data_IF_915460865413
#
_entry.id   IF_915460865413
#
_cell.length_a   1.000
_cell.length_b   1.000
_cell.length_c   1.000
_cell.angle_alpha   90.00
_cell.angle_beta   90.00
_cell.angle_gamma   90.00
#
_symmetry.space_group_name_H-M   'P 1'
#
loop_
_entity.id
_entity.type
_entity.pdbx_description
1 polymer ?
#
# COMPACT_ATOMS: atom_id res chain seq x y z
N UNK A 1 -9.63 -22.05 -27.59
CA UNK A 1 -9.03 -22.82 -26.40
C UNK A 1 -9.23 -22.34 -25.19
N UNK A 2 -10.08 -23.10 -24.58
CA UNK A 2 -9.95 -22.75 -23.36
C UNK A 2 -8.82 -22.68 -22.21
N UNK A 3 -8.18 -22.15 -21.23
CA UNK A 3 -6.89 -21.85 -20.30
C UNK A 3 -6.10 -21.01 -20.46
N UNK A 4 -6.17 -19.69 -19.26
CA UNK A 4 -5.24 -19.24 -18.66
C UNK A 4 -5.97 -19.30 -17.09
N UNK A 5 -6.28 -20.56 -16.55
CA UNK A 5 -6.44 -20.30 -15.22
C UNK A 5 -5.64 -20.00 -14.17
N UNK A 6 -5.21 -18.76 -14.06
CA UNK A 6 -3.69 -19.53 -12.84
C UNK A 6 -3.79 -17.73 -12.28
N UNK A 7 -5.04 -18.00 -11.04
CA UNK A 7 -4.98 -17.39 -10.08
C UNK A 7 -3.92 -18.08 -9.15
N UNK A 8 -2.99 -17.04 -7.97
CA UNK A 8 -2.71 -17.83 -7.12
C UNK A 8 -1.57 -17.94 -6.84
N UNK A 9 -0.27 -17.63 -6.90
CA UNK A 9 0.97 -17.45 -7.05
C UNK A 9 1.71 -17.05 -6.10
N UNK A 10 0.87 -16.11 -5.46
CA UNK A 10 1.12 -15.82 -3.86
C UNK A 10 1.54 -16.58 -3.09
N UNK A 11 2.35 -16.62 -2.27
CA UNK A 11 2.36 -17.12 -0.51
C UNK A 11 1.86 -15.86 0.33
N UNK A 12 0.93 -16.21 0.66
CA UNK A 12 0.47 -15.37 1.56
C UNK A 12 1.32 -15.63 2.78
N UNK A 13 1.52 -14.04 3.46
CA UNK A 13 2.30 -13.77 4.40
C UNK A 13 1.60 -12.72 5.41
N UNK A 14 1.46 -13.25 6.24
CA UNK A 14 1.10 -11.56 7.62
C UNK A 14 1.57 -12.05 8.98
N UNK A 15 1.35 -11.31 9.28
CA UNK A 15 1.82 -10.71 11.05
C UNK A 15 0.71 -10.57 11.79
N UNK A 16 -0.77 -10.55 11.14
CA UNK A 16 -1.89 -10.11 11.87
C UNK A 16 -3.05 -11.00 10.89
N UNK A 17 -3.83 -11.56 11.17
CA UNK A 17 -5.37 -12.01 11.09
C UNK A 17 -6.11 -10.80 9.76
N UNK A 18 -6.33 -11.39 8.82
CA UNK A 18 -7.39 -10.37 8.03
C UNK A 18 -8.16 -9.55 8.79
N UNK A 19 -8.59 -8.46 8.38
CA UNK A 19 -9.15 -7.66 9.37
C UNK A 19 -10.87 -7.91 8.98
N UNK A 20 -12.20 -7.85 9.81
CA UNK A 20 -13.03 -8.14 9.07
C UNK A 20 -13.36 -7.26 8.24
N UNK A 21 -13.97 -6.74 6.84
CA UNK A 21 -13.87 -5.61 5.77
C UNK A 21 -15.46 -5.53 6.00
N UNK A 22 -16.23 -4.13 6.28
CA UNK A 22 -17.05 -3.31 6.21
C UNK A 22 -17.26 -2.19 5.16
N UNK A 23 -17.53 -1.61 4.28
CA UNK A 23 -17.25 -0.60 3.31
C UNK A 23 -18.35 0.34 3.99
N UNK A 24 -19.33 0.54 4.68
CA UNK A 24 -20.19 1.15 5.28
C UNK A 24 -19.63 1.77 6.66
N UNK A 25 -18.33 0.96 7.36
CA UNK A 25 -17.57 1.77 8.21
C UNK A 25 -16.29 2.04 7.85
N UNK A 26 -15.59 1.12 6.75
CA UNK A 26 -14.40 1.28 6.69
C UNK A 26 -13.70 2.99 6.03
N UNK A 27 -12.92 3.34 6.84
CA UNK A 27 -12.47 4.90 5.80
C UNK A 27 -10.89 4.72 6.20
N UNK A 28 -10.36 5.76 5.05
CA UNK A 28 -9.35 6.01 4.95
C UNK A 28 -8.56 7.24 5.70
N UNK A 29 -7.75 7.11 6.68
CA UNK A 29 -7.22 8.61 7.35
C UNK A 29 -6.50 9.12 6.54
N UNK A 30 -6.08 10.46 6.16
CA UNK A 30 -4.56 11.08 5.96
C UNK A 30 -4.37 12.34 6.57
N UNK A 31 -3.32 12.55 8.03
CA UNK A 31 -2.95 12.91 8.24
C UNK A 31 -1.66 13.50 8.93
N UNK A 32 -1.30 14.17 9.82
CA UNK A 32 0.81 14.68 10.15
C UNK A 32 0.65 16.03 9.96
N UNK A 33 1.58 16.12 8.74
CA UNK A 33 2.48 17.21 8.47
C UNK A 33 1.71 17.47 7.07
N UNK A 34 0.01 17.33 7.00
CA UNK A 34 -0.70 17.89 5.73
C UNK A 34 -1.41 19.03 5.97
N UNK A 35 -1.77 20.10 5.00
CA UNK A 35 -2.45 21.46 5.68
C UNK A 35 -4.05 21.06 5.53
N UNK A 36 -4.55 20.14 5.41
CA UNK A 36 -6.07 19.65 5.61
C UNK A 36 -6.33 18.22 5.66
N UNK A 37 -6.37 18.00 6.87
CA UNK A 37 -6.34 16.31 7.04
C UNK A 37 -7.86 15.80 6.50
N UNK A 38 -7.57 14.75 6.01
CA UNK A 38 -8.62 14.00 4.82
C UNK A 38 -8.51 12.84 5.67
N UNK A 39 -10.18 12.20 5.11
CA UNK A 39 -10.86 11.32 6.01
C UNK A 39 -11.57 10.81 4.77
N UNK A 40 -11.31 9.69 3.91
CA UNK A 40 -12.14 8.95 2.64
C UNK A 40 -12.86 7.71 2.91
N UNK A 41 -14.32 7.77 2.81
CA UNK A 41 -14.96 6.65 2.47
C UNK A 41 -14.39 5.52 1.74
N UNK A 42 -15.43 4.12 1.86
CA UNK A 42 -14.63 3.27 0.82
C UNK A 42 -15.27 3.94 -0.45
N UNK A 43 -16.34 4.10 -0.89
CA UNK A 43 -16.82 4.77 -1.94
C UNK A 43 -16.83 6.21 -2.69
N UNK A 44 -16.16 6.89 -2.19
CA UNK A 44 -15.15 7.64 -2.29
C UNK A 44 -14.09 7.24 -2.61
N UNK A 45 -13.13 6.58 -2.12
CA UNK A 45 -11.72 6.43 -2.57
C UNK A 45 -11.98 5.45 -3.97
N UNK A 46 -13.24 4.86 -4.43
CA UNK A 46 -13.12 4.16 -6.07
C UNK A 46 -13.86 5.19 -6.70
N UNK A 47 -13.91 6.73 -6.63
CA UNK A 47 -14.60 7.55 -6.98
C UNK A 47 -13.45 8.30 -7.56
N UNK A 48 -11.94 8.11 -6.94
CA UNK A 48 -10.88 8.46 -7.19
C UNK A 48 -10.44 8.39 -8.10
N UNK A 49 -9.65 9.03 -9.10
CA UNK A 49 -8.47 8.86 -10.37
C UNK A 49 -8.02 7.80 -10.10
N UNK A 50 -7.82 6.77 -10.65
CA UNK A 50 -7.23 5.55 -10.74
C UNK A 50 -6.36 5.31 -11.86
N UNK A 51 -5.47 4.39 -11.78
CA UNK A 51 -4.17 4.26 -12.76
C UNK A 51 -4.40 2.33 -12.99
N UNK A 52 -3.97 2.10 -13.52
CA UNK A 52 -3.12 0.18 -13.74
C UNK A 52 -2.15 0.16 -14.20
N UNK A 53 -1.86 -0.92 -13.65
CA UNK A 53 -0.21 -1.04 -13.50
C UNK A 53 0.07 -2.69 -13.74
N UNK A 54 0.73 -3.10 -14.37
CA UNK A 54 1.24 -4.04 -14.51
C UNK A 54 2.78 -4.18 -13.83
N UNK A 55 3.37 -4.90 -12.99
CA UNK A 55 4.42 -5.16 -11.96
C UNK A 55 4.63 -6.12 -11.36
N UNK A 56 5.70 -7.16 -11.56
CA UNK A 56 6.34 -7.68 -10.28
C UNK A 56 6.01 -7.70 -9.05
N UNK A 57 6.22 -8.98 -8.40
CA UNK A 57 5.74 -8.97 -6.76
C UNK A 57 7.38 -9.69 -6.22
N UNK A 58 7.76 -9.34 -5.63
CA UNK A 58 9.07 -10.02 -5.01
C UNK A 58 9.27 -10.16 -3.37
N UNK A 59 9.53 -11.37 -2.86
CA UNK A 59 9.25 -11.78 -1.40
C UNK A 59 10.98 -11.77 -0.93
N UNK A 60 11.33 -11.02 0.47
CA UNK A 60 12.40 -11.37 0.76
C UNK A 60 13.15 -12.97 0.67
N UNK A 61 11.69 -13.97 1.12
CA UNK A 61 12.15 -15.33 1.15
C UNK A 61 12.53 -15.73 -0.12
N UNK A 62 12.57 -14.83 -1.55
CA UNK A 62 13.40 -15.47 -2.41
C UNK A 62 12.35 -16.10 -3.46
N UNK A 63 10.99 -15.43 -3.41
CA UNK A 63 9.99 -15.96 -4.20
C UNK A 63 9.63 -14.38 -5.25
N UNK A 64 8.96 -15.10 -6.34
CA UNK A 64 8.42 -13.76 -7.15
C UNK A 64 7.00 -14.02 -7.59
N UNK A 65 6.07 -12.82 -7.91
CA UNK A 65 4.75 -12.95 -8.56
C UNK A 65 5.30 -12.14 -9.87
N UNK A 66 5.35 -12.51 -11.15
CA UNK A 66 5.26 -12.15 -12.30
C UNK A 66 4.33 -11.47 -12.97
N UNK A 67 4.17 -10.14 -13.62
CA UNK A 67 3.30 -9.37 -14.07
C UNK A 67 1.97 -9.44 -13.66
N UNK A 68 2.30 -9.06 -12.29
CA UNK A 68 0.65 -8.78 -11.57
C UNK A 68 0.07 -7.16 -11.76
N UNK A 69 -0.78 -7.59 -12.29
CA UNK A 69 -2.24 -6.40 -12.74
C UNK A 69 -2.85 -5.96 -11.64
N UNK A 70 -2.22 -4.45 -11.12
CA UNK A 70 -3.15 -4.08 -9.72
C UNK A 70 -3.76 -2.70 -10.30
N UNK A 71 -4.53 -2.41 -10.13
CA UNK A 71 -5.54 -1.18 -9.94
C UNK A 71 -5.86 -0.65 -8.30
N UNK A 72 -5.35 0.86 -8.13
CA UNK A 72 -5.53 1.85 -7.43
C UNK A 72 -4.98 3.06 -7.63
N UNK A 73 -5.01 3.84 -6.87
CA UNK A 73 -4.84 5.00 -7.08
C UNK A 73 -3.54 5.85 -6.68
N UNK A 74 -3.10 6.19 -7.43
CA UNK A 74 -1.32 6.86 -7.14
C UNK A 74 -1.50 7.91 -5.62
N UNK A 75 -0.09 8.05 -4.91
CA UNK A 75 -0.50 9.06 -3.65
C UNK A 75 -0.39 10.58 -3.84
N UNK A 76 0.33 10.87 -4.80
CA UNK A 76 -0.23 12.19 -5.88
C UNK A 76 -1.70 12.57 -5.72
N UNK A 77 -2.90 11.96 -5.66
CA UNK A 77 -4.07 12.08 -5.86
C UNK A 77 -4.65 12.60 -4.44
N UNK A 78 -3.83 12.08 -3.15
CA UNK A 78 -4.64 12.06 -1.67
C UNK A 78 -3.82 13.25 -1.53
N UNK A 79 -2.48 13.60 -2.00
CA UNK A 79 -1.90 15.03 -1.37
C UNK A 79 -1.89 15.96 -2.51
N UNK A 80 -2.79 16.02 -3.73
CA UNK A 80 -2.82 16.97 -3.83
C UNK A 80 -4.55 17.74 -3.41
N UNK A 81 -5.32 16.85 -2.55
CA UNK A 81 -6.41 17.47 -2.23
C UNK A 81 -5.79 17.35 -0.34
N UNK A 82 -4.70 17.12 0.34
CA UNK A 82 -4.63 17.36 1.67
C UNK A 82 -3.63 18.27 1.58
N UNK A 83 -3.00 19.00 0.59
CA UNK A 83 -1.78 19.69 0.84
C UNK A 83 -0.46 19.03 1.39
N UNK A 84 0.78 19.29 1.57
CA UNK A 84 2.20 18.93 2.32
C UNK A 84 2.24 19.95 2.72
N UNK A 85 3.19 19.68 4.26
CA UNK A 85 3.52 20.92 4.49
C UNK A 85 5.22 20.82 4.35
N UNK A 86 5.61 22.19 4.57
CA UNK A 86 7.37 22.26 3.73
C UNK A 86 8.19 21.21 4.48
N UNK A 87 7.74 20.59 5.84
CA UNK A 87 8.91 19.93 7.16
C UNK A 87 8.39 18.33 6.56
N UNK A 88 7.05 18.31 5.64
CA UNK A 88 6.84 16.64 4.98
C UNK A 88 8.21 16.00 4.66
N UNK A 89 8.90 15.03 5.00
CA UNK A 89 9.69 14.41 4.45
C UNK A 89 9.47 12.73 4.06
N UNK A 90 8.51 11.95 4.90
CA UNK A 90 8.30 10.86 5.55
C UNK A 90 6.70 10.54 5.25
N UNK A 91 6.50 9.34 4.34
CA UNK A 91 4.88 8.71 4.56
C UNK A 91 4.40 7.20 5.21
N UNK A 92 4.09 7.16 6.52
CA UNK A 92 3.77 6.02 7.29
C UNK A 92 2.59 5.52 6.74
N UNK A 93 2.63 4.59 6.27
CA UNK A 93 1.16 3.88 6.04
C UNK A 93 0.93 2.57 7.57
N UNK A 94 -0.41 2.34 8.03
CA UNK A 94 -0.80 1.85 8.70
C UNK A 94 -1.99 0.74 8.59
N UNK A 95 -1.64 -0.68 8.80
CA UNK A 95 -2.68 -1.56 8.78
C UNK A 95 -3.86 -1.14 9.55
N UNK A 96 -4.92 -1.69 9.35
CA UNK A 96 -6.11 -1.37 9.81
C UNK A 96 -5.98 -1.97 11.84
N UNK A 97 -4.95 -3.42 11.90
CA UNK A 97 -5.05 -3.00 13.54
C UNK A 97 -4.61 -1.91 14.37
N UNK A 98 -3.36 -1.53 12.96
CA UNK A 98 -1.75 -0.49 13.95
C UNK A 98 -1.13 -1.30 14.00
N UNK A 99 -0.85 -2.59 14.40
CA UNK A 99 -0.01 -3.61 14.38
C UNK A 99 1.36 -3.38 13.13
N UNK A 100 1.11 -3.20 12.25
CA UNK A 100 1.85 -3.55 10.89
C UNK A 100 1.74 -1.72 10.46
N UNK A 101 3.03 -1.32 9.91
CA UNK A 101 3.41 -0.30 9.65
C UNK A 101 4.89 0.09 8.93
N UNK A 102 4.92 0.91 7.66
CA UNK A 102 5.91 0.86 6.66
C UNK A 102 6.27 2.17 6.37
N UNK A 103 7.11 2.79 6.50
CA UNK A 103 7.37 4.76 6.37
C UNK A 103 8.37 4.27 5.42
N UNK A 104 8.22 5.41 4.26
CA UNK A 104 8.97 5.40 3.01
C UNK A 104 8.95 7.55 2.82
N UNK A 105 10.15 7.29 2.43
CA UNK A 105 10.53 8.88 1.77
C UNK A 105 9.36 9.77 0.87
N UNK A 106 9.26 10.62 0.69
CA UNK A 106 8.68 11.38 0.04
C UNK A 106 9.15 11.04 -1.22
N UNK A 107 10.06 10.83 -2.00
CA UNK A 107 10.70 10.51 -2.91
C UNK A 107 10.42 9.18 -3.56
N UNK A 108 10.28 8.53 -2.34
CA UNK A 108 9.96 6.86 -2.70
C UNK A 108 8.13 6.78 -3.20
N UNK A 109 7.52 7.69 -2.25
CA UNK A 109 6.42 7.57 -2.63
C UNK A 109 5.58 7.99 -3.76
N UNK A 110 6.43 9.37 -4.30
CA UNK A 110 6.37 9.36 -5.77
C UNK A 110 6.90 8.49 -7.12
N UNK A 111 7.40 7.72 -6.85
CA UNK A 111 7.78 6.95 -7.41
C UNK A 111 6.71 6.28 -8.36
N UNK A 112 6.78 6.44 -9.78
CA UNK A 112 6.17 6.31 -11.20
C UNK A 112 5.13 4.89 -10.86
N UNK A 113 5.38 4.09 -9.93
CA UNK A 113 4.59 2.80 -9.93
C UNK A 113 4.20 2.03 -8.38
N UNK A 114 4.07 3.13 -7.45
CA UNK A 114 3.79 3.13 -6.22
C UNK A 114 2.19 3.67 -6.22
N UNK A 115 1.56 3.00 -5.32
CA UNK A 115 -0.07 2.96 -5.50
C UNK A 115 -0.29 2.25 -4.08
N UNK A 116 -1.67 3.17 -4.12
CA UNK A 116 -2.58 2.51 -2.96
C UNK A 116 -3.65 1.70 -3.99
N UNK A 117 -3.76 -0.13 -4.42
CA UNK A 117 -4.33 -0.50 -4.88
C UNK A 117 -5.65 -1.61 -3.79
N UNK A 118 -6.47 -0.87 -4.68
CA UNK A 118 -7.90 -2.16 -4.38
C UNK A 118 -8.21 -3.41 -5.58
N UNK A 119 -7.70 -3.27 -6.50
CA UNK A 119 -8.05 -4.84 -7.17
C UNK A 119 -6.82 -5.15 -7.48
N UNK A 120 -6.52 -6.60 -7.69
CA UNK A 120 -5.62 -7.75 -8.22
C UNK A 120 -5.89 -8.48 -8.70
N UNK A 121 -5.40 -8.28 -10.63
CA UNK A 121 -6.36 -9.22 -11.74
C UNK A 121 -7.60 -8.71 -11.85
N UNK A 122 -7.89 -7.73 -12.12
CA UNK A 122 -9.11 -7.16 -12.48
C UNK A 122 -10.32 -7.76 -11.58
N UNK A 123 -9.98 -8.22 -10.29
CA UNK A 123 -11.14 -8.36 -9.25
C UNK A 123 -10.20 -7.67 -7.68
N UNK A 124 -11.60 -7.32 -7.13
CA UNK A 124 -11.22 -6.59 -6.03
C UNK A 124 -10.34 -7.73 -5.27
N UNK A 125 -9.41 -6.95 -4.57
CA UNK A 125 -8.52 -7.18 -3.00
C UNK A 125 -8.99 -9.07 -2.56
N UNK A 126 -8.63 -9.76 -2.80
CA UNK A 126 -9.30 -11.08 -1.89
C UNK A 126 -9.05 -10.36 -0.37
N UNK A 127 -9.28 -10.47 0.68
CA UNK A 127 -9.19 -10.35 2.23
C UNK A 127 -8.02 -10.10 2.75
N UNK A 128 -7.53 -11.56 2.57
CA UNK A 128 -6.12 -12.29 2.67
C UNK A 128 -4.84 -11.38 1.28
N UNK A 129 -5.24 -10.90 1.09
CA UNK A 129 -4.60 -10.04 -0.13
C UNK A 129 -4.42 -8.52 0.00
N UNK A 130 -5.06 -8.29 1.46
CA UNK A 130 -5.09 -6.69 1.65
C UNK A 130 -6.31 -5.87 1.43
N UNK A 131 -7.59 -6.78 1.20
CA UNK A 131 -9.11 -5.73 1.21
C UNK A 131 -9.19 -4.85 2.22
N UNK A 132 -9.80 -3.01 2.33
CA UNK A 132 -9.98 -2.88 1.12
C UNK A 132 -8.97 -2.25 0.06
N UNK A 133 -7.86 -2.04 0.91
CA UNK A 133 -6.95 -1.26 0.30
C UNK A 133 -5.76 -1.52 0.40
N UNK A 134 -4.35 -1.97 0.47
CA UNK A 134 -2.98 -2.55 0.18
C UNK A 134 -1.92 -1.17 -0.71
N UNK A 135 -0.75 -0.66 -0.13
CA UNK A 135 0.47 -0.23 -0.38
C UNK A 135 1.07 -1.55 -1.79
N UNK A 136 1.13 -0.76 -2.76
CA UNK A 136 2.20 -1.70 -3.96
C UNK A 136 3.49 -0.96 -4.60
N UNK A 137 4.52 -1.31 -3.95
CA UNK A 137 6.05 -0.43 -4.30
C UNK A 137 6.65 -2.13 -5.30
N UNK A 138 6.67 -1.79 -6.66
CA UNK A 138 7.59 -2.80 -7.10
C UNK A 138 8.90 -3.27 -7.27
N UNK A 139 9.75 -1.94 -6.61
CA UNK A 139 10.71 -1.71 -6.45
C UNK A 139 11.30 -2.35 -4.82
N UNK A 140 10.59 -2.34 -4.76
CA UNK A 140 10.89 -3.00 -2.51
C UNK A 140 10.02 -4.26 -2.75
N UNK A 141 10.64 -4.92 -1.63
CA UNK A 141 10.40 -6.29 -1.14
C UNK A 141 8.64 -6.03 -0.55
N UNK A 142 8.33 -7.52 -0.63
CA UNK A 142 6.53 -7.59 -0.39
C UNK A 142 6.32 -7.17 1.13
N UNK A 143 7.83 -6.88 2.19
CA UNK A 143 7.58 -6.48 3.55
C UNK A 143 7.10 -5.19 3.05
N UNK A 144 7.34 -4.26 2.48
CA UNK A 144 7.54 -3.14 2.43
C UNK A 144 5.78 -2.77 2.37
N UNK A 145 5.60 -3.67 1.32
CA UNK A 145 3.90 -3.35 0.84
C UNK A 145 2.85 -3.96 2.02
N UNK A 146 2.18 -3.06 2.56
CA UNK A 146 1.48 -3.24 3.79
C UNK A 146 0.23 -2.83 3.19
N UNK A 147 -0.74 -4.22 3.69
CA UNK A 147 -1.86 -4.51 3.98
C UNK A 147 -3.01 -3.90 4.42
N UNK A 148 -4.28 -3.48 4.26
CA UNK A 148 -5.27 -3.00 5.05
C UNK A 148 -5.17 -1.74 5.49
N UNK A 149 -4.84 -1.32 4.57
CA UNK A 149 -4.70 0.34 5.30
C UNK A 149 -5.54 1.12 5.19
N UNK A 150 -5.46 1.41 6.51
CA UNK A 150 -6.46 2.62 6.87
C UNK A 150 -6.19 3.97 7.09
N UNK A 151 -4.92 4.36 7.34
CA UNK A 151 -3.94 5.60 8.26
C UNK A 151 -2.61 5.69 7.36
N UNK A 152 -2.88 7.20 6.91
CA UNK A 152 -1.50 7.39 6.15
C UNK A 152 -1.16 8.95 7.20
N UNK A 153 0.44 8.55 7.92
CA UNK A 153 0.68 10.06 8.25
C UNK A 153 1.73 10.66 7.48
N UNK A 154 1.98 11.57 7.52
CA UNK A 154 3.17 12.38 6.80
C UNK A 154 4.10 13.26 8.51
N UNK A 155 5.30 12.68 7.85
CA UNK A 155 6.19 13.07 8.94
C UNK A 155 7.33 13.92 8.57
N UNK A 156 8.07 14.21 9.66
CA UNK A 156 9.86 14.91 9.24
C UNK A 156 10.60 13.62 9.36
N UNK A 157 10.64 12.93 10.35
CA UNK A 157 11.53 12.01 10.21
C UNK A 157 11.31 10.62 10.04
N UNK A 158 11.71 9.57 9.36
CA UNK A 158 11.68 8.19 9.47
C UNK A 158 10.81 7.58 10.29
N UNK A 159 9.41 6.95 10.27
CA UNK A 159 9.44 6.00 11.28
C UNK A 159 9.67 4.56 10.73
N UNK A 160 10.51 3.97 12.30
CA UNK A 160 11.15 2.41 12.43
C UNK A 160 9.60 1.54 11.97
N UNK A 161 9.29 1.23 10.64
CA UNK A 161 8.24 0.00 10.43
C UNK A 161 8.75 -0.99 11.60
N UNK A 162 7.30 -2.52 11.38
CA UNK A 162 7.03 -3.46 11.72
C UNK A 162 8.56 -4.48 11.86
N UNK A 163 8.99 -4.97 10.28
CA UNK A 163 9.99 -6.06 9.89
C UNK A 163 11.64 -4.82 10.17
N UNK A 164 11.54 -3.76 10.11
CA UNK A 164 12.78 -2.81 10.19
C UNK A 164 13.09 -2.71 11.72
N UNK A 165 12.17 -2.98 12.75
CA UNK A 165 12.09 -3.22 14.32
C UNK A 165 12.92 -4.84 14.01
N UNK A 166 12.49 -5.53 13.28
CA UNK A 166 12.71 -6.87 13.60
C UNK A 166 14.08 -7.55 12.97
N UNK A 167 15.09 -6.03 12.02
CA UNK A 167 16.31 -6.01 11.93
C UNK A 167 15.95 -6.18 10.42
N UNK A 168 15.07 -6.02 10.02
CA UNK A 168 15.29 -6.11 7.93
C UNK A 168 15.61 -4.34 7.49
N UNK A 169 15.96 -4.58 6.22
CA UNK A 169 16.40 -3.42 5.94
C UNK A 169 15.37 -2.21 5.80
N UNK A 170 15.62 -1.23 6.01
CA UNK A 170 14.54 -0.02 5.86
C UNK A 170 14.34 0.29 4.56
N UNK A 171 15.43 0.39 3.31
CA UNK A 171 14.71 0.67 2.17
C UNK A 171 14.58 -0.47 1.42
N UNK A 172 14.67 -1.51 1.80
CA UNK A 172 14.07 -2.73 1.45
C UNK A 172 13.71 -3.29 -0.47
N UNK A 173 15.00 -2.71 -1.08
CA UNK A 173 15.05 -2.75 -2.09
C UNK A 173 14.68 -3.98 -2.73
N UNK A 174 14.49 -4.07 -3.59
CA UNK A 174 14.00 -6.12 -4.12
C UNK A 174 14.81 -5.91 -5.64
N UNK A 175 15.33 -5.03 -6.29
CA UNK A 175 16.00 -5.19 -7.74
C UNK A 175 17.19 -3.93 -7.34
N UNK A 176 18.08 -4.14 -7.85
CA UNK A 176 18.97 -3.10 -8.71
C UNK A 176 18.03 -2.56 -10.05
#
# INVERSE_FOLDING_TARGET
MVGIKTINWFRIRSVEQPPRFDPGVWKLTVEGLVDSPLVITYDELLALESEEQVSDFHCVEGWSVDAVKWKGIRLKVLFNKTGLKPEAAFVTFYSASGLYSDSLSLNEVVEPQVMLAYMLNDELLPQVQGRPLRLVMPRMFGYKSVKWVNRITLTQTQEVGYWERAGYNIDGVSYP
#
